data_IF_977808059718
#
_entry.id   IF_977808059718
#
_cell.length_a   1.000
_cell.length_b   1.000
_cell.length_c   1.000
_cell.angle_alpha   90.00
_cell.angle_beta   90.00
_cell.angle_gamma   90.00
#
_symmetry.space_group_name_H-M   'P 1'
#
loop_
_entity.id
_entity.type
_entity.pdbx_description
1 polymer ?
#
# COMPACT_ATOMS: atom_id res chain seq x y z
N UNK A 1 13.01 4.14 17.73
CA UNK A 1 13.54 2.82 17.78
C UNK A 1 13.94 1.84 18.97
N UNK A 2 14.06 2.63 20.14
CA UNK A 2 14.92 1.65 21.40
C UNK A 2 13.98 0.76 21.59
N UNK A 3 12.22 1.11 21.30
CA UNK A 3 11.26 0.94 22.67
C UNK A 3 10.72 -0.45 21.27
N UNK A 4 10.96 -0.57 20.00
CA UNK A 4 10.21 -1.65 19.26
C UNK A 4 11.44 -2.87 19.29
N UNK A 5 12.44 -2.28 19.59
CA UNK A 5 13.88 -3.71 19.79
C UNK A 5 13.32 -4.35 21.26
N UNK A 6 12.78 -3.70 22.07
CA UNK A 6 12.60 -4.39 23.38
C UNK A 6 11.24 -5.26 23.27
N UNK A 7 10.49 -5.02 22.50
CA UNK A 7 9.21 -5.53 22.50
C UNK A 7 9.70 -6.56 21.90
N UNK A 8 10.44 -6.39 20.49
CA UNK A 8 10.77 -8.24 19.68
C UNK A 8 11.80 -8.43 20.35
N UNK A 9 12.43 -8.56 21.60
CA UNK A 9 13.26 -9.73 22.44
C UNK A 9 12.28 -10.19 23.66
N UNK A 10 11.45 -9.68 23.81
CA UNK A 10 10.05 -10.18 24.64
C UNK A 10 9.36 -10.90 24.22
N UNK A 11 8.95 -11.24 22.68
CA UNK A 11 8.39 -11.57 22.18
C UNK A 11 9.14 -13.21 21.47
N UNK A 12 10.50 -13.21 21.08
CA UNK A 12 11.44 -14.33 20.96
C UNK A 12 11.34 -14.99 22.10
N UNK A 13 11.77 -14.15 23.55
CA UNK A 13 11.58 -15.14 24.62
C UNK A 13 10.49 -15.56 24.85
N UNK A 14 9.11 -15.22 24.53
CA UNK A 14 8.01 -15.82 24.95
C UNK A 14 7.93 -17.13 24.22
N UNK A 15 8.13 -17.27 22.75
CA UNK A 15 7.91 -17.82 21.71
C UNK A 15 8.89 -19.16 22.16
N UNK A 16 10.44 -18.65 22.27
CA UNK A 16 10.97 -19.62 22.98
C UNK A 16 10.64 -20.52 24.69
N UNK A 17 10.62 -20.01 25.62
CA UNK A 17 9.98 -20.25 26.67
C UNK A 17 8.80 -21.30 26.27
N UNK A 18 7.86 -21.22 25.55
CA UNK A 18 6.47 -21.86 24.94
C UNK A 18 7.03 -22.84 24.49
N UNK A 19 7.77 -22.81 23.31
CA UNK A 19 8.60 -24.14 22.89
C UNK A 19 9.29 -24.70 23.58
N UNK A 20 9.99 -24.50 24.52
CA UNK A 20 10.44 -25.35 25.67
C UNK A 20 9.70 -26.06 26.61
N UNK A 21 8.20 -25.63 26.86
CA UNK A 21 6.95 -26.13 27.57
C UNK A 21 6.77 -27.03 26.72
N UNK A 22 6.62 -27.14 25.28
CA UNK A 22 5.96 -28.45 23.97
C UNK A 22 6.83 -29.31 23.99
N UNK A 23 8.25 -29.04 24.23
CA UNK A 23 9.04 -30.05 24.30
C UNK A 23 9.38 -31.07 25.55
N UNK A 24 8.87 -30.28 26.46
CA UNK A 24 9.67 -30.65 28.05
C UNK A 24 8.72 -31.32 28.81
N UNK A 25 7.26 -31.59 27.67
CA UNK A 25 6.35 -33.22 28.46
C UNK A 25 7.01 -34.17 28.97
N UNK A 26 7.47 -34.40 30.05
CA UNK A 26 8.17 -36.06 30.10
C UNK A 26 7.46 -36.93 29.15
N UNK A 27 8.66 -37.85 28.34
CA UNK A 27 8.20 -38.54 27.54
C UNK A 27 7.76 -39.95 28.96
N UNK A 28 7.25 -40.87 27.79
CA UNK A 28 6.20 -42.17 28.31
C UNK A 28 7.27 -43.33 29.41
N UNK A 29 8.49 -42.71 28.86
CA UNK A 29 9.59 -44.18 29.29
C UNK A 29 10.41 -42.94 30.90
N UNK A 30 9.92 -41.82 31.59
CA UNK A 30 9.90 -41.41 32.78
C UNK A 30 8.98 -41.74 33.67
N UNK A 31 7.95 -41.95 33.63
CA UNK A 31 6.61 -42.25 34.11
C UNK A 31 6.69 -43.62 34.76
N UNK A 32 7.31 -44.64 33.52
CA UNK A 32 7.85 -46.35 33.87
C UNK A 32 8.62 -46.25 34.76
N UNK A 33 10.32 -44.91 34.88
CA UNK A 33 11.25 -44.99 35.40
C UNK A 33 10.62 -45.09 37.09
N UNK A 34 9.56 -44.02 37.55
CA UNK A 34 9.05 -43.25 38.55
C UNK A 34 8.16 -44.58 39.15
N UNK A 35 7.19 -45.37 38.95
CA UNK A 35 6.83 -46.76 39.02
C UNK A 35 6.80 -47.77 39.69
N UNK A 36 8.59 -47.76 38.44
CA UNK A 36 9.74 -48.85 39.07
C UNK A 36 9.93 -48.74 40.44
N UNK A 37 10.78 -47.14 40.93
CA UNK A 37 11.43 -46.79 42.12
C UNK A 37 10.55 -46.91 43.23
N UNK A 38 9.07 -47.05 43.36
CA UNK A 38 8.39 -47.04 44.77
C UNK A 38 8.57 -48.21 45.30
N UNK A 39 8.51 -49.41 44.27
CA UNK A 39 8.32 -50.77 44.63
C UNK A 39 9.63 -51.77 45.57
N UNK A 40 10.28 -50.76 45.05
CA UNK A 40 11.52 -51.23 45.89
C UNK A 40 11.86 -50.93 47.16
N UNK A 41 11.03 -49.94 48.23
CA UNK A 41 11.25 -49.68 49.54
C UNK A 41 10.34 -50.24 50.45
N UNK A 42 9.80 -51.68 50.57
CA UNK A 42 9.17 -52.28 51.78
C UNK A 42 9.05 -54.05 52.07
N UNK A 43 10.72 -54.24 52.46
CA UNK A 43 10.65 -55.41 53.30
C UNK A 43 11.98 -56.56 53.29
N UNK A 44 12.84 -56.73 54.19
CA UNK A 44 13.91 -57.28 54.04
C UNK A 44 13.16 -58.68 54.32
N UNK A 45 14.47 -59.65 54.07
CA UNK A 45 14.50 -60.68 53.97
C UNK A 45 14.44 -61.72 55.23
N UNK A 46 14.39 -63.28 55.36
CA UNK A 46 14.39 -64.63 55.98
C UNK A 46 13.22 -65.17 56.11
N UNK A 47 12.59 -66.53 56.66
CA UNK A 47 13.59 -67.70 56.17
C UNK A 47 12.55 -68.72 55.67
N UNK A 48 13.13 -69.89 54.83
CA UNK A 48 12.48 -71.17 54.86
C UNK A 48 12.54 -72.10 55.70
N UNK A 49 11.83 -72.92 56.31
CA UNK A 49 11.64 -74.14 55.13
C UNK A 49 10.21 -75.06 56.13
N UNK A 50 8.87 -75.10 55.07
CA UNK A 50 8.81 -76.56 55.32
C UNK A 50 7.11 -77.59 56.37
N UNK A 51 6.17 -77.40 56.01
CA UNK A 51 5.31 -78.34 55.75
C UNK A 51 3.76 -77.86 56.05
N UNK A 52 3.04 -78.44 54.60
CA UNK A 52 2.79 -79.27 54.49
C UNK A 52 0.67 -79.45 54.68
N UNK A 53 0.70 -80.01 53.73
CA UNK A 53 -1.04 -80.65 53.68
C UNK A 53 -2.55 -79.66 53.73
N UNK A 54 -3.57 -78.80 53.10
CA UNK A 54 -4.14 -79.90 52.00
C UNK A 54 -5.49 -79.46 52.30
N UNK A 55 -6.03 -79.19 51.32
CA UNK A 55 -7.39 -79.10 50.95
C UNK A 55 -8.93 -78.21 51.29
N UNK A 56 -9.48 -77.24 51.46
CA UNK A 56 -10.81 -77.12 50.59
C UNK A 56 -11.19 -76.36 49.71
N UNK A 57 -11.31 -76.89 48.53
CA UNK A 57 -12.38 -76.80 47.84
C UNK A 57 -13.03 -75.54 47.80
N UNK A 58 -13.62 -74.64 46.50
CA UNK A 58 -14.81 -74.62 46.31
C UNK A 58 -15.97 -73.48 46.80
N UNK A 59 -15.09 -71.95 46.71
CA UNK A 59 -16.01 -71.05 46.05
C UNK A 59 -16.16 -69.92 45.04
N UNK A 60 -16.76 -70.49 44.07
CA UNK A 60 -17.42 -69.57 43.26
C UNK A 60 -16.93 -68.86 42.01
N UNK A 61 -16.78 -69.14 40.77
CA UNK A 61 -16.24 -68.66 39.84
C UNK A 61 -16.93 -67.52 39.47
N UNK A 62 -17.01 -66.67 40.27
CA UNK A 62 -17.41 -64.93 39.77
C UNK A 62 -16.37 -64.53 38.79
N UNK A 63 -16.42 -64.49 37.62
CA UNK A 63 -15.81 -63.72 36.89
C UNK A 63 -16.05 -62.33 36.86
N UNK A 64 -14.96 -61.82 37.83
CA UNK A 64 -14.30 -60.59 37.94
C UNK A 64 -14.15 -60.31 36.37
N UNK A 65 -14.28 -59.17 35.68
CA UNK A 65 -13.76 -58.26 34.68
C UNK A 65 -11.94 -58.84 34.89
N UNK A 66 -11.39 -59.46 33.75
CA UNK A 66 -9.82 -59.11 33.71
C UNK A 66 -9.53 -57.53 33.16
N UNK A 67 -9.33 -57.21 34.93
CA UNK A 67 -8.89 -55.59 35.02
C UNK A 67 -7.86 -55.16 34.14
N UNK A 68 -6.81 -56.40 33.31
CA UNK A 68 -5.71 -56.04 32.63
C UNK A 68 -6.56 -56.13 30.89
N UNK A 69 -7.88 -56.48 30.75
CA UNK A 69 -8.52 -56.85 29.62
C UNK A 69 -8.89 -55.51 29.10
N UNK A 70 -9.74 -54.66 30.33
CA UNK A 70 -10.41 -53.31 30.37
C UNK A 70 -9.05 -52.00 30.50
N UNK A 71 -7.87 -52.38 31.11
CA UNK A 71 -6.81 -51.27 31.28
C UNK A 71 -6.50 -51.52 29.65
N UNK A 72 -6.15 -52.53 28.62
CA UNK A 72 -5.98 -52.67 27.49
C UNK A 72 -7.06 -52.00 26.66
N UNK A 73 -8.27 -51.90 26.67
CA UNK A 73 -9.02 -51.26 25.58
C UNK A 73 -9.51 -50.19 26.16
N UNK A 74 -8.76 -49.66 27.46
CA UNK A 74 -8.59 -48.27 27.53
C UNK A 74 -7.33 -47.32 26.94
N UNK A 75 -6.48 -48.49 26.90
CA UNK A 75 -5.33 -47.79 26.06
C UNK A 75 -5.16 -47.60 25.08
N UNK A 76 -6.13 -48.77 24.22
CA UNK A 76 -6.29 -48.69 22.64
C UNK A 76 -7.29 -47.46 22.52
N UNK A 77 -8.53 -47.13 23.13
CA UNK A 77 -9.22 -45.74 22.69
C UNK A 77 -8.74 -44.67 23.14
N UNK A 78 -7.29 -44.19 24.03
CA UNK A 78 -6.75 -43.32 24.13
C UNK A 78 -5.89 -43.04 23.15
N UNK A 79 -5.16 -44.47 22.58
CA UNK A 79 -4.02 -44.33 21.43
C UNK A 79 -5.26 -43.46 20.28
N UNK A 80 -6.39 -43.92 19.91
CA UNK A 80 -7.25 -43.76 19.04
C UNK A 80 -7.62 -42.24 19.21
N UNK A 81 -7.91 -41.79 20.38
CA UNK A 81 -8.31 -40.42 19.99
C UNK A 81 -6.90 -39.49 20.14
N UNK A 82 -5.71 -39.72 20.55
CA UNK A 82 -4.44 -39.38 20.57
C UNK A 82 -4.28 -39.36 18.68
N UNK A 83 -4.43 -39.98 18.08
CA UNK A 83 -4.21 -40.40 16.61
C UNK A 83 -5.57 -39.15 16.29
N UNK A 84 -6.87 -39.56 16.13
CA UNK A 84 -7.64 -38.56 15.88
C UNK A 84 -7.33 -36.80 16.16
N UNK A 85 -7.01 -36.77 17.35
CA UNK A 85 -6.55 -35.25 17.82
C UNK A 85 -5.14 -34.60 16.85
N UNK A 86 -4.24 -35.83 16.75
CA UNK A 86 -3.20 -35.25 15.17
C UNK A 86 -3.70 -34.80 14.44
N UNK A 87 -4.48 -35.70 13.79
CA UNK A 87 -5.05 -35.34 12.59
C UNK A 87 -6.08 -34.13 12.52
N UNK A 88 -6.68 -33.93 13.64
CA UNK A 88 -7.53 -32.68 13.21
C UNK A 88 -6.62 -31.58 13.48
N UNK A 89 -5.53 -31.07 14.13
CA UNK A 89 -4.43 -30.79 14.41
C UNK A 89 -3.98 -30.04 12.99
N UNK A 90 -3.74 -31.04 11.88
CA UNK A 90 -2.85 -31.49 10.96
C UNK A 90 -3.96 -30.20 10.05
N UNK A 91 -5.65 -30.83 9.65
CA UNK A 91 -6.81 -30.31 8.93
C UNK A 91 -6.67 -29.16 9.12
N UNK A 92 -6.66 -28.43 11.08
CA UNK A 92 -7.27 -27.26 11.45
C UNK A 92 -5.79 -26.27 10.98
N UNK A 93 -4.47 -26.93 10.66
CA UNK A 93 -3.03 -25.91 10.06
C UNK A 93 -3.50 -25.95 8.68
N UNK A 94 -4.02 -26.81 7.91
CA UNK A 94 -3.65 -26.74 6.61
C UNK A 94 -5.21 -25.74 6.23
N UNK A 95 -6.52 -25.90 6.91
CA UNK A 95 -7.12 -24.53 6.69
C UNK A 95 -7.22 -23.05 7.27
N UNK A 96 -6.35 -23.02 8.28
CA UNK A 96 -5.18 -22.01 8.60
C UNK A 96 -4.38 -21.65 7.68
N UNK A 97 -3.57 -22.30 7.32
CA UNK A 97 -2.85 -21.77 5.72
C UNK A 97 -3.17 -22.05 5.06
N UNK A 98 -4.31 -22.46 4.26
CA UNK A 98 -5.21 -21.82 2.87
C UNK A 98 -6.06 -20.48 3.57
N UNK A 99 -6.57 -20.36 4.54
CA UNK A 99 -7.10 -19.17 4.38
C UNK A 99 -5.83 -17.72 4.57
N UNK A 100 -5.13 -18.38 5.44
CA UNK A 100 -3.84 -17.00 5.13
C UNK A 100 -3.38 -16.93 3.50
N UNK A 101 -3.42 -17.93 3.16
CA UNK A 101 -3.07 -17.61 1.51
C UNK A 101 -3.93 -16.77 0.77
N UNK A 102 -4.97 -17.58 0.64
CA UNK A 102 -6.48 -16.20 0.84
C UNK A 102 -6.21 -15.18 0.86
N UNK A 103 -6.27 -14.75 2.33
CA UNK A 103 -6.24 -13.24 2.72
C UNK A 103 -5.12 -12.75 2.46
N UNK A 104 -4.11 -13.16 1.86
CA UNK A 104 -2.63 -12.66 1.16
C UNK A 104 -2.96 -11.90 -0.28
N UNK A 105 -3.63 -12.96 -0.87
CA UNK A 105 -3.97 -12.47 -1.97
C UNK A 105 -5.16 -11.55 -2.57
N UNK A 106 -5.94 -12.12 -1.39
CA UNK A 106 -7.25 -10.69 -1.62
C UNK A 106 -6.04 -9.29 -1.37
N UNK A 107 -5.72 -9.06 -0.47
CA UNK A 107 -4.80 -8.76 0.02
C UNK A 107 -3.92 -7.44 -0.89
N UNK A 108 -3.07 -8.45 -1.31
CA UNK A 108 -2.32 -8.00 -2.67
C UNK A 108 -3.34 -7.50 -3.83
N UNK A 109 -4.39 -7.86 -3.92
CA UNK A 109 -5.38 -7.48 -4.99
C UNK A 109 -5.97 -6.19 -4.93
N UNK A 110 -5.83 -5.70 -3.58
CA UNK A 110 -6.79 -4.70 -3.18
C UNK A 110 -5.78 -3.35 -3.31
N UNK A 111 -4.85 -3.94 -2.75
CA UNK A 111 -3.87 -2.90 -2.49
C UNK A 111 -3.20 -2.55 -4.15
N UNK A 112 -3.31 -3.29 -5.21
CA UNK A 112 -2.74 -3.06 -6.47
C UNK A 112 -3.96 -2.57 -7.64
N UNK A 113 -5.09 -3.00 -6.90
CA UNK A 113 -5.96 -2.10 -7.56
C UNK A 113 -6.59 -0.66 -6.76
N UNK A 114 -5.71 -0.52 -5.64
CA UNK A 114 -5.76 1.42 -5.17
C UNK A 114 -4.45 1.70 -5.61
N UNK A 115 -3.46 0.58 -5.64
CA UNK A 115 -2.45 1.54 -6.50
C UNK A 115 -2.78 2.64 -7.94
N UNK A 116 -3.04 1.27 -8.74
CA UNK A 116 -3.70 1.43 -10.22
C UNK A 116 -4.74 3.01 -10.29
N UNK A 117 -6.02 3.01 -9.17
CA UNK A 117 -7.17 4.03 -9.37
C UNK A 117 -5.67 5.02 -8.80
N UNK A 118 -5.01 5.43 -7.77
CA UNK A 118 -4.20 6.30 -7.59
C UNK A 118 -3.44 6.39 -8.62
N UNK A 119 -2.46 5.83 -9.52
CA UNK A 119 -1.92 5.88 -10.53
C UNK A 119 -2.57 7.08 -11.83
N UNK A 120 -3.93 6.95 -11.90
CA UNK A 120 -4.73 7.14 -12.83
C UNK A 120 -5.12 8.79 -12.81
N UNK A 121 -5.03 9.28 -11.11
CA UNK A 121 -5.17 10.39 -10.28
C UNK A 121 -4.18 11.19 -10.46
N UNK A 122 -2.84 11.04 -10.79
CA UNK A 122 -1.22 11.94 -11.12
C UNK A 122 -1.86 12.41 -12.33
N UNK A 123 -2.20 13.90 -11.77
CA UNK A 123 -2.35 14.66 -13.34
C UNK A 123 -0.73 15.85 -13.30
N UNK A 124 0.28 15.99 -14.05
CA UNK A 124 1.24 17.08 -14.15
C UNK A 124 1.84 17.15 -15.11
N UNK A 125 1.92 18.61 -15.88
CA UNK A 125 2.45 19.04 -17.19
C UNK A 125 2.82 20.34 -17.07
N UNK A 126 4.31 20.59 -17.76
CA UNK A 126 5.09 21.52 -17.60
C UNK A 126 5.95 21.54 -18.91
N UNK A 127 5.64 22.99 -19.66
CA UNK A 127 6.43 22.87 -20.75
C UNK A 127 6.82 23.94 -21.50
N UNK A 128 7.94 23.84 -22.12
CA UNK A 128 8.32 25.62 -22.11
C UNK A 128 8.06 25.77 -23.66
N UNK A 129 8.03 27.39 -24.40
CA UNK A 129 7.44 27.36 -25.86
C UNK A 129 8.33 27.06 -26.47
N UNK A 130 9.15 27.10 -26.80
CA UNK A 130 10.07 26.63 -28.48
C UNK A 130 10.88 25.58 -27.89
N UNK A 131 10.70 24.69 -28.30
CA UNK A 131 11.98 22.93 -28.68
C UNK A 131 13.20 23.70 -28.89
N UNK A 132 13.62 24.49 -30.01
CA UNK A 132 14.76 25.13 -30.22
C UNK A 132 14.61 26.42 -31.15
N UNK A 133 16.04 26.67 -30.92
CA UNK A 133 15.59 28.28 -31.93
C UNK A 133 15.81 29.51 -30.66
N UNK A 134 15.24 30.98 -31.00
CA UNK A 134 15.27 31.83 -30.57
C UNK A 134 14.36 32.80 -31.70
N UNK A 135 13.64 33.47 -31.07
CA UNK A 135 12.95 34.80 -31.59
C UNK A 135 11.93 35.43 -30.74
N UNK A 136 11.22 36.32 -31.50
CA UNK A 136 9.72 36.83 -31.12
C UNK A 136 8.48 35.72 -31.51
N UNK A 137 7.68 35.83 -30.79
CA UNK A 137 6.13 35.13 -30.93
C UNK A 137 5.46 36.41 -30.97
N UNK A 138 4.35 36.64 -32.10
CA UNK A 138 4.20 38.10 -32.33
C UNK A 138 4.50 39.52 -32.92
N UNK A 139 4.32 40.51 -32.86
CA UNK A 139 3.13 40.59 -32.59
C UNK A 139 1.86 40.19 -33.85
N UNK A 140 0.74 39.67 -33.96
CA UNK A 140 0.01 39.42 -34.42
C UNK A 140 -1.10 40.50 -34.62
N UNK A 141 -2.03 40.35 -35.76
CA UNK A 141 -3.27 41.04 -35.44
C UNK A 141 -4.54 40.93 -34.84
N UNK A 142 -4.36 39.52 -34.57
CA UNK A 142 -5.24 39.16 -33.55
C UNK A 142 -4.55 37.82 -32.48
N UNK A 143 -5.26 37.56 -31.65
CA UNK A 143 -5.20 36.81 -30.88
C UNK A 143 -4.44 35.34 -30.78
N UNK A 144 -3.77 34.65 -30.68
CA UNK A 144 -2.97 33.27 -31.10
C UNK A 144 -2.93 32.25 -29.54
N UNK A 145 -3.26 30.85 -30.02
CA UNK A 145 -3.07 30.63 -28.50
C UNK A 145 -1.78 30.09 -28.95
N UNK A 146 -1.28 30.05 -27.67
CA UNK A 146 0.64 29.55 -27.50
C UNK A 146 0.76 28.19 -27.48
N UNK A 147 1.52 27.34 -28.15
CA UNK A 147 1.92 26.36 -27.94
C UNK A 147 3.21 25.74 -27.20
N UNK A 148 2.99 25.38 -26.67
CA UNK A 148 4.33 25.12 -25.82
C UNK A 148 5.02 23.73 -26.11
N UNK A 149 5.83 23.83 -26.96
CA UNK A 149 6.47 22.34 -27.81
C UNK A 149 7.17 21.55 -27.04
N UNK A 150 8.10 22.51 -26.12
CA UNK A 150 9.17 21.83 -24.90
C UNK A 150 8.45 20.90 -23.75
N UNK A 151 8.32 20.02 -24.58
CA UNK A 151 7.49 19.29 -22.66
C UNK A 151 8.16 18.51 -21.79
N UNK A 152 8.94 19.21 -20.91
CA UNK A 152 9.71 18.62 -19.71
C UNK A 152 8.68 17.17 -18.92
N UNK A 153 7.38 17.24 -18.33
CA UNK A 153 6.36 16.11 -17.84
C UNK A 153 5.18 16.65 -18.57
N UNK A 154 4.49 15.50 -18.66
CA UNK A 154 3.20 15.45 -18.86
C UNK A 154 2.48 13.62 -18.20
N UNK A 155 2.69 13.66 -17.29
CA UNK A 155 1.48 13.05 -15.96
C UNK A 155 0.53 13.02 -16.07
N UNK A 156 0.00 11.74 -16.66
CA UNK A 156 -1.77 11.55 -17.19
C UNK A 156 -2.03 12.01 -18.70
N UNK A 157 -0.70 12.11 -19.49
CA UNK A 157 -1.07 12.67 -20.79
C UNK A 157 -2.28 13.81 -21.21
N UNK A 158 -1.96 15.24 -19.96
CA UNK A 158 -3.32 16.00 -20.09
C UNK A 158 -3.29 16.99 -20.98
N UNK A 159 -2.07 17.16 -21.20
CA UNK A 159 -1.42 18.71 -22.13
C UNK A 159 -1.24 18.14 -23.64
N UNK A 160 -1.62 18.94 -24.72
CA UNK A 160 -1.47 18.11 -25.88
C UNK A 160 -0.23 19.27 -26.38
N UNK A 161 0.87 19.23 -26.68
CA UNK A 161 1.90 20.05 -27.60
C UNK A 161 2.10 20.52 -28.63
N UNK A 162 0.73 19.84 -29.39
CA UNK A 162 0.71 20.47 -30.76
C UNK A 162 -0.51 20.92 -30.57
N UNK A 163 -1.26 21.28 -30.01
CA UNK A 163 -2.12 22.04 -30.12
C UNK A 163 -2.21 23.34 -28.76
N UNK A 164 -1.24 22.97 -27.40
CA UNK A 164 -1.06 23.71 -26.44
C UNK A 164 -2.02 23.73 -25.38
N UNK A 165 -3.14 22.96 -25.73
CA UNK A 165 -4.31 22.96 -24.88
C UNK A 165 -4.25 21.66 -23.62
N UNK A 166 -4.72 22.28 -22.27
CA UNK A 166 -4.44 20.98 -21.57
C UNK A 166 -6.17 20.83 -21.32
N UNK A 167 -6.29 19.35 -21.37
CA UNK A 167 -7.90 18.90 -21.30
C UNK A 167 -7.57 18.26 -19.56
N UNK A 168 -8.96 18.53 -18.92
CA UNK A 168 -8.96 17.94 -17.46
C UNK A 168 -9.52 16.51 -17.99
N UNK A 169 -9.00 15.52 -17.73
CA UNK A 169 -9.53 14.07 -17.49
C UNK A 169 -10.08 13.75 -16.22
N UNK A 170 -9.82 14.31 -15.25
CA UNK A 170 -10.87 14.54 -13.98
C UNK A 170 -11.32 15.65 -13.39
N UNK A 171 -12.43 15.46 -12.84
CA UNK A 171 -13.11 16.15 -12.05
C UNK A 171 -12.25 17.46 -10.88
N UNK A 172 -11.92 18.32 -10.52
CA UNK A 172 -11.02 18.40 -9.37
C UNK A 172 -10.21 20.05 -9.36
N UNK A 173 -9.69 20.34 -8.63
CA UNK A 173 -9.10 21.46 -8.09
C UNK A 173 -7.79 21.50 -8.71
N UNK A 174 -7.32 22.35 -9.77
CA UNK A 174 -6.15 22.66 -10.88
C UNK A 174 -5.13 23.79 -10.45
N UNK A 175 -3.81 23.51 -10.09
CA UNK A 175 -3.08 25.09 -10.24
C UNK A 175 -2.68 25.15 -11.17
N UNK A 176 -2.74 26.01 -12.02
CA UNK A 176 -2.08 26.44 -13.52
C UNK A 176 -0.87 27.64 -13.05
N UNK A 177 0.30 27.56 -13.46
CA UNK A 177 1.31 28.59 -13.55
C UNK A 177 1.87 29.14 -14.92
N UNK A 178 1.64 30.00 -14.97
CA UNK A 178 2.79 30.49 -16.73
C UNK A 178 4.04 32.14 -16.22
N UNK A 179 4.95 31.65 -17.07
CA UNK A 179 5.64 32.66 -17.32
C UNK A 179 5.98 33.58 -18.75
N UNK A 180 5.80 34.83 -18.51
CA UNK A 180 5.76 35.91 -20.19
C UNK A 180 7.90 36.15 -19.72
N UNK A 181 8.12 36.38 -21.00
CA UNK A 181 9.21 37.20 -21.29
C UNK A 181 9.36 37.63 -22.70
N UNK A 182 9.88 38.90 -22.66
CA UNK A 182 10.16 39.77 -23.85
C UNK A 182 10.70 41.04 -23.61
N UNK A 183 11.74 41.24 -24.56
CA UNK A 183 12.71 42.18 -25.16
C UNK A 183 11.89 43.61 -24.31
N UNK A 184 11.98 45.01 -23.85
CA UNK A 184 11.47 45.53 -24.08
C UNK A 184 11.31 46.89 -25.33
N UNK A 185 10.19 47.52 -25.68
CA UNK A 185 9.84 48.26 -26.78
C UNK A 185 8.92 49.21 -26.38
N UNK A 186 9.05 50.55 -27.08
CA UNK A 186 8.09 51.26 -26.86
C UNK A 186 7.10 51.52 -27.33
N UNK A 187 7.02 50.36 -28.35
CA UNK A 187 5.09 50.17 -29.27
C UNK A 187 4.84 49.03 -28.91
N UNK A 188 5.22 48.26 -28.08
CA UNK A 188 4.56 46.67 -28.07
C UNK A 188 4.87 46.12 -26.52
N UNK A 189 3.94 45.71 -25.87
CA UNK A 189 4.11 44.81 -24.53
C UNK A 189 4.01 43.36 -24.98
N UNK A 190 4.12 42.78 -23.65
CA UNK A 190 3.97 41.44 -23.57
C UNK A 190 2.61 41.47 -22.68
N UNK A 191 1.90 40.25 -23.17
CA UNK A 191 0.56 39.94 -22.82
C UNK A 191 0.13 38.89 -22.94
N UNK A 192 -0.71 37.99 -22.38
CA UNK A 192 -0.98 36.52 -22.23
C UNK A 192 -1.59 36.69 -21.57
N UNK A 193 -2.50 35.52 -21.64
CA UNK A 193 -3.43 35.27 -20.56
C UNK A 193 -3.96 34.10 -20.61
N UNK A 194 -4.13 32.64 -19.39
CA UNK A 194 -5.09 31.81 -18.96
C UNK A 194 -6.39 32.10 -19.76
N UNK A 195 -6.86 30.85 -20.36
CA UNK A 195 -8.48 30.91 -21.17
C UNK A 195 -8.94 29.52 -20.74
N UNK A 196 -10.33 29.33 -19.87
CA UNK A 196 -10.78 28.32 -19.93
C UNK A 196 -11.70 28.08 -20.41
N UNK A 197 -12.06 26.92 -21.49
CA UNK A 197 -13.27 27.22 -22.31
C UNK A 197 -13.51 28.15 -23.30
N UNK A 198 -12.42 29.18 -24.03
CA UNK A 198 -12.76 30.47 -24.68
C UNK A 198 -13.00 31.51 -23.40
N UNK A 199 -13.07 31.65 -22.44
CA UNK A 199 -13.12 32.76 -21.14
C UNK A 199 -11.85 33.16 -21.02
N UNK A 200 -11.72 34.49 -20.64
CA UNK A 200 -10.58 34.55 -19.88
C UNK A 200 -10.60 34.72 -18.86
N UNK A 201 -9.79 34.04 -18.33
CA UNK A 201 -9.06 33.77 -16.63
C UNK A 201 -8.22 34.99 -15.91
N UNK A 202 -7.54 34.60 -16.17
CA UNK A 202 -6.39 35.62 -15.32
C UNK A 202 -5.23 36.34 -16.52
N UNK A 203 -4.52 37.21 -16.44
CA UNK A 203 -3.95 38.15 -17.59
C UNK A 203 -2.11 38.36 -16.60
N UNK A 204 -1.23 37.83 -17.73
CA UNK A 204 0.51 38.19 -17.25
C UNK A 204 0.65 39.78 -18.48
N UNK A 205 0.77 40.75 -17.57
CA UNK A 205 1.14 41.94 -18.86
C UNK A 205 2.30 41.79 -18.13
N UNK A 206 3.25 42.92 -19.45
CA UNK A 206 3.80 43.85 -19.01
C UNK A 206 4.64 44.29 -19.89
N UNK A 207 4.89 46.25 -19.87
CA UNK A 207 5.48 46.78 -20.72
C UNK A 207 6.69 47.98 -20.29
N UNK A 208 7.78 47.58 -21.00
CA UNK A 208 8.88 48.66 -20.63
C UNK A 208 9.56 49.04 -22.07
N UNK A 209 10.20 50.52 -22.35
CA UNK A 209 10.36 50.89 -23.08
C UNK A 209 11.89 50.19 -24.08
N UNK A 210 12.76 49.87 -22.89
CA UNK A 210 14.42 49.04 -22.59
C UNK A 210 14.24 47.51 -21.96
N UNK A 211 15.38 47.27 -22.17
CA UNK A 211 15.77 46.02 -21.50
C UNK A 211 14.80 45.09 -21.96
N UNK A 212 13.92 44.58 -20.69
CA UNK A 212 13.33 42.95 -20.90
C UNK A 212 11.85 43.19 -19.81
N UNK A 213 11.15 42.92 -19.92
CA UNK A 213 9.53 42.45 -19.41
C UNK A 213 9.48 41.04 -19.09
N UNK A 214 9.59 40.77 -17.34
CA UNK A 214 9.03 39.62 -17.16
C UNK A 214 7.52 39.31 -16.31
N UNK A 215 7.20 38.35 -16.79
CA UNK A 215 5.97 38.92 -15.69
C UNK A 215 5.43 37.41 -15.47
N UNK A 216 5.00 36.69 -14.51
CA UNK A 216 4.14 35.16 -13.73
C UNK A 216 2.98 35.70 -13.10
N UNK A 217 1.77 34.50 -13.56
CA UNK A 217 0.68 34.40 -12.80
C UNK A 217 1.03 32.97 -12.65
N UNK A 218 -0.68 32.42 -11.85
CA UNK A 218 -1.14 31.49 -11.25
C UNK A 218 -2.29 31.77 -10.85
N UNK A 219 -3.46 30.20 -10.98
CA UNK A 219 -4.34 30.24 -10.76
C UNK A 219 -4.87 28.92 -10.30
N UNK A 220 -5.84 28.72 -9.56
CA UNK A 220 -6.27 27.29 -9.13
C UNK A 220 -7.77 27.65 -9.58
N UNK A 221 -8.05 26.63 -10.38
CA UNK A 221 -9.71 26.74 -11.32
C UNK A 221 -10.20 24.73 -11.50
N UNK A 222 -11.09 25.43 -11.03
CA UNK A 222 -12.45 24.31 -10.27
C UNK A 222 -12.43 23.38 -12.01
N UNK A 223 -12.40 22.76 -11.99
CA UNK A 223 -12.66 21.93 -14.13
C UNK A 223 -13.57 20.45 -13.68
N UNK A 224 -14.13 20.61 -14.82
CA UNK A 224 -15.17 19.30 -14.94
C UNK A 224 -14.38 18.57 -16.23
N UNK A 225 -14.89 17.14 -15.69
CA UNK A 225 -14.01 16.36 -16.86
C UNK A 225 -14.13 16.91 -18.54
N UNK A 226 -13.53 16.85 -19.78
CA UNK A 226 -13.04 17.56 -20.72
C UNK A 226 -13.41 18.80 -20.76
N UNK A 227 -12.98 19.93 -19.70
CA UNK A 227 -12.41 21.33 -19.69
C UNK A 227 -11.35 21.84 -19.98
N UNK A 228 -11.05 22.87 -20.77
CA UNK A 228 -10.24 22.81 -21.67
C UNK A 228 -9.31 24.36 -21.24
N UNK A 229 -8.02 24.25 -20.61
CA UNK A 229 -7.02 25.40 -20.41
C UNK A 229 -5.88 25.36 -21.54
N UNK A 230 -5.87 26.76 -21.99
CA UNK A 230 -4.92 26.69 -22.71
C UNK A 230 -4.48 29.03 -22.51
N UNK A 231 -3.45 29.42 -22.81
CA UNK A 231 -2.65 30.23 -22.71
C UNK A 231 -2.62 31.13 -24.25
N UNK A 232 -3.47 32.14 -24.24
CA UNK A 232 -3.41 32.68 -25.75
C UNK A 232 -2.34 34.53 -25.39
N UNK A 233 -1.80 34.73 -26.70
CA UNK A 233 -1.03 35.54 -26.66
C UNK A 233 -2.10 37.20 -26.79
N UNK A 234 -2.12 38.00 -26.47
CA UNK A 234 -3.22 39.00 -27.24
C UNK A 234 -2.31 39.63 -28.76
N UNK A 235 -3.34 40.03 -29.27
CA UNK A 235 -3.20 41.10 -30.69
C UNK A 235 -2.66 42.15 -30.09
N UNK A 236 -1.47 42.34 -31.13
CA UNK A 236 -0.64 43.30 -31.05
C UNK A 236 0.44 43.57 -30.04
N UNK A 237 0.49 42.43 -29.36
CA UNK A 237 1.66 42.16 -28.47
C UNK A 237 2.38 41.09 -29.11
N UNK A 238 3.91 41.10 -28.09
CA UNK A 238 4.67 39.75 -28.43
C UNK A 238 5.61 39.34 -27.30
N UNK A 239 6.03 38.12 -27.32
CA UNK A 239 6.84 37.58 -26.54
C UNK A 239 8.28 37.12 -27.28
N UNK A 240 9.51 37.49 -26.40
CA UNK A 240 10.57 36.24 -26.74
C UNK A 240 11.06 35.12 -26.14
N UNK A 241 10.96 34.53 -26.66
CA UNK A 241 11.89 33.09 -25.90
C UNK A 241 13.31 32.68 -27.04
N UNK A 242 14.00 32.08 -25.99
CA UNK A 242 15.13 31.50 -26.75
C UNK A 242 15.88 30.34 -25.65
N UNK A 243 16.75 29.61 -25.56
CA UNK A 243 17.39 28.45 -24.99
C UNK A 243 17.24 28.24 -23.49
N UNK A 244 17.32 29.78 -23.20
CA UNK A 244 16.61 29.44 -21.27
C UNK A 244 15.60 29.51 -21.49
N UNK A 245 14.65 29.36 -21.94
CA UNK A 245 13.16 28.82 -22.20
C UNK A 245 12.42 29.76 -21.07
N UNK A 246 12.28 30.41 -21.48
CA UNK A 246 11.86 32.27 -20.32
C UNK A 246 9.97 31.40 -20.45
N UNK A 247 9.53 31.27 -21.27
CA UNK A 247 7.96 31.50 -21.18
C UNK A 247 7.85 30.14 -20.79
N UNK A 248 6.88 29.69 -19.61
CA UNK A 248 6.71 28.45 -19.41
C UNK A 248 5.28 28.33 -18.90
N UNK A 249 4.54 26.92 -19.06
CA UNK A 249 3.40 26.82 -18.99
C UNK A 249 3.27 25.75 -18.13
N UNK A 250 2.44 25.40 -17.10
CA UNK A 250 2.46 23.95 -16.08
C UNK A 250 1.31 23.91 -15.57
N UNK A 251 1.10 23.34 -15.10
CA UNK A 251 -0.33 22.76 -14.07
C UNK A 251 -0.57 21.42 -13.92
N UNK A 252 -1.53 21.20 -12.29
CA UNK A 252 -1.37 19.68 -11.90
C UNK A 252 -2.08 19.77 -10.99
N UNK A 253 -3.32 18.89 -11.21
CA UNK A 253 -3.62 18.76 -10.18
C UNK A 253 -3.67 18.64 -8.38
N UNK A 254 -4.35 19.35 -8.09
CA UNK A 254 -4.27 19.44 -6.20
C UNK A 254 -4.99 18.32 -5.63
N UNK A 255 -6.21 18.54 -5.98
CA UNK A 255 -6.91 17.19 -5.55
C UNK A 255 -8.11 17.04 -7.08
N UNK A 256 -8.54 15.45 -6.64
CA UNK A 256 -10.10 15.61 -7.41
C UNK A 256 -11.11 15.70 -6.43
N UNK A 257 -12.12 16.08 -7.01
CA UNK A 257 -13.56 16.87 -6.55
C UNK A 257 -14.62 15.77 -6.81
N UNK A 258 -14.97 14.75 -5.47
CA UNK A 258 -16.06 13.98 -5.99
C UNK A 258 -17.34 14.87 -5.68
N UNK A 259 -18.34 14.25 -6.00
CA UNK A 259 -20.18 14.85 -5.74
C UNK A 259 -20.21 15.76 -4.76
N UNK A 260 -19.56 15.11 -3.38
CA UNK A 260 -19.93 15.30 -2.33
C UNK A 260 -19.01 16.73 -1.65
N UNK A 261 -18.62 16.69 -2.43
CA UNK A 261 -17.11 18.02 -1.89
C UNK A 261 -17.96 19.44 -2.47
N UNK A 262 -18.89 19.75 -3.27
CA UNK A 262 -19.21 20.75 -3.93
C UNK A 262 -20.27 21.42 -2.91
N UNK A 263 -20.64 20.61 -2.07
CA UNK A 263 -21.55 21.37 -0.60
C UNK A 263 -21.10 22.03 0.30
N UNK A 264 -19.35 22.26 0.20
CA UNK A 264 -18.80 22.65 1.08
C UNK A 264 -18.05 24.16 0.79
N UNK A 265 -18.29 24.50 -0.32
CA UNK A 265 -17.37 25.53 -0.89
C UNK A 265 -18.21 26.73 -1.31
#
# INVERSE_FOLDING_TARGET
MKGLLCTLLLLETFVFVVQQQVDGGLSENEISQQLSTEDRRQNPAQTDPRRDESDSQQYCHLSFPDIHAALRELTATVTEQKANIRALETRLREELNKKTDEMSNLTESQVEELRKGNRDREIAFSASLMESGSGYIGPFTTEITLTYRNVFTNIGNAYNPITGIFTAPLKGAYMFNFSIYGHGSSSTSATVSIVKNGEKVVIAHGHQDQYAVNSSKGVVLILEVGDVVYVRLWSGTRIYDDQNKHNTFSGYLLFPLREQDLCRM
#
